data_IF_741152015039
#
_entry.id   IF_741152015039
#
_cell.length_a   1.000
_cell.length_b   1.000
_cell.length_c   1.000
_cell.angle_alpha   90.00
_cell.angle_beta   90.00
_cell.angle_gamma   90.00
#
_symmetry.space_group_name_H-M   'P 1'
#
loop_
_entity.id
_entity.type
_entity.pdbx_description
1 polymer ?
#
# COMPACT_ATOMS: atom_id res chain seq x y z
N UNK A 1 -16.57 17.73 6.85
CA UNK A 1 -17.37 16.60 6.32
C UNK A 1 -18.08 15.79 7.22
N UNK A 2 -19.53 15.27 6.15
CA UNK A 2 -20.11 14.77 7.16
C UNK A 2 -19.78 13.28 7.52
N UNK A 3 -20.09 12.63 8.42
CA UNK A 3 -19.58 12.35 9.63
C UNK A 3 -19.62 11.07 9.17
N UNK A 4 -20.31 10.67 7.99
CA UNK A 4 -20.20 9.03 6.75
C UNK A 4 -18.38 9.00 6.22
N UNK A 5 -18.82 10.31 5.47
CA UNK A 5 -17.11 10.63 4.57
C UNK A 5 -16.07 10.27 5.48
N UNK A 6 -16.19 10.73 6.40
CA UNK A 6 -14.84 10.60 7.72
C UNK A 6 -14.73 9.47 7.88
N UNK A 7 -15.47 8.22 8.16
CA UNK A 7 -15.61 7.42 8.52
C UNK A 7 -15.08 5.98 7.06
N UNK A 8 -15.50 6.72 5.90
CA UNK A 8 -15.09 6.18 4.77
C UNK A 8 -13.87 6.36 4.89
N UNK A 9 -13.05 7.25 4.50
CA UNK A 9 -12.01 7.85 4.53
C UNK A 9 -10.69 7.58 5.06
N UNK A 10 -10.96 6.94 6.97
CA UNK A 10 -10.23 6.32 7.42
C UNK A 10 -9.94 4.68 7.04
N UNK A 11 -11.59 4.30 6.71
CA UNK A 11 -11.50 2.80 6.18
C UNK A 11 -10.71 2.27 5.05
N UNK A 12 -10.68 3.68 3.74
CA UNK A 12 -9.71 3.43 2.74
C UNK A 12 -8.09 3.97 3.60
N UNK A 13 -8.12 4.56 4.10
CA UNK A 13 -6.66 4.66 4.82
C UNK A 13 -6.08 3.38 5.17
N UNK A 14 -6.78 2.74 5.85
CA UNK A 14 -6.15 1.63 6.82
C UNK A 14 -6.15 0.42 5.62
N UNK A 15 -7.04 0.62 4.39
CA UNK A 15 -7.28 -0.71 3.10
C UNK A 15 -5.98 -0.70 2.55
N UNK A 16 -5.70 0.91 2.41
CA UNK A 16 -4.51 1.11 1.08
C UNK A 16 -2.95 1.07 1.99
N UNK A 17 -3.62 0.97 3.14
CA UNK A 17 -1.83 0.88 4.09
C UNK A 17 -2.01 -0.61 4.05
N UNK A 18 -2.76 -1.25 4.69
CA UNK A 18 -2.40 -2.98 4.62
C UNK A 18 -1.88 -3.60 3.35
N UNK A 19 -3.06 -3.10 2.14
CA UNK A 19 -2.43 -3.71 1.07
C UNK A 19 -1.61 -3.79 0.57
N UNK A 20 -0.63 -2.18 1.04
CA UNK A 20 0.71 -1.84 0.37
C UNK A 20 1.70 -2.70 1.48
N UNK A 21 1.34 -2.68 2.32
CA UNK A 21 2.44 -2.91 3.38
C UNK A 21 2.18 -5.02 2.51
N UNK A 22 0.96 -5.56 2.06
CA UNK A 22 1.07 -6.95 2.12
C UNK A 22 1.73 -7.29 1.07
N UNK A 23 1.66 -6.72 -0.21
CA UNK A 23 2.77 -6.29 -1.50
C UNK A 23 3.71 -6.27 -1.22
N UNK A 24 4.46 -5.57 -0.34
CA UNK A 24 6.04 -5.31 0.05
C UNK A 24 6.42 -6.85 0.35
N UNK A 25 5.89 -7.24 1.21
CA UNK A 25 6.17 -8.55 2.16
C UNK A 25 6.23 -9.51 1.35
N UNK A 26 4.94 -9.75 0.54
CA UNK A 26 5.10 -10.91 -0.48
C UNK A 26 6.12 -10.57 -1.53
N UNK A 27 6.43 -9.71 -2.07
CA UNK A 27 7.94 -9.65 -2.74
C UNK A 27 8.87 -10.19 -2.02
N UNK A 28 9.00 -9.87 -1.06
CA UNK A 28 10.09 -10.04 0.06
C UNK A 28 10.09 -11.07 0.43
N UNK A 29 9.26 -12.27 0.27
CA UNK A 29 9.25 -13.41 0.78
C UNK A 29 9.16 -14.43 -0.40
N UNK A 30 8.35 -13.70 -1.68
CA UNK A 30 9.10 -14.40 -3.27
C UNK A 30 10.73 -14.22 -3.23
N UNK A 31 11.67 -13.13 -2.65
CA UNK A 31 12.70 -13.19 -3.02
C UNK A 31 13.58 -14.01 -2.34
N UNK A 32 13.54 -14.06 -1.04
CA UNK A 32 13.78 -15.13 -0.18
C UNK A 32 13.52 -16.67 -0.60
N UNK A 33 12.42 -17.02 -0.75
CA UNK A 33 11.70 -18.49 -1.10
C UNK A 33 12.72 -18.98 -2.90
N UNK A 34 12.68 -18.09 -3.70
CA UNK A 34 13.15 -17.71 -5.14
C UNK A 34 14.65 -18.66 -5.31
N UNK A 35 15.44 -17.23 -4.18
CA UNK A 35 16.44 -17.05 -4.28
C UNK A 35 16.75 -16.13 -5.03
N UNK A 36 17.65 -15.49 -4.62
CA UNK A 36 18.17 -13.39 -5.57
C UNK A 36 18.77 -14.14 -7.07
N UNK A 37 17.52 -13.16 -8.03
CA UNK A 37 17.49 -13.25 -9.13
C UNK A 37 16.96 -14.50 -9.95
N UNK A 38 16.27 -15.55 -9.29
CA UNK A 38 15.46 -16.77 -10.41
C UNK A 38 14.35 -16.03 -10.50
N UNK A 39 13.71 -14.94 -10.03
CA UNK A 39 12.20 -14.36 -10.34
C UNK A 39 12.23 -13.19 -11.10
N UNK A 40 11.29 -13.47 -11.84
CA UNK A 40 10.80 -12.64 -12.95
C UNK A 40 10.65 -11.06 -12.52
N UNK A 41 11.99 -10.34 -12.31
CA UNK A 41 11.88 -9.40 -12.02
C UNK A 41 11.14 -7.77 -12.34
N UNK A 42 10.15 -8.20 -13.42
CA UNK A 42 9.50 -7.25 -13.77
C UNK A 42 7.93 -7.81 -12.95
N UNK A 43 7.72 -8.54 -12.19
CA UNK A 43 6.59 -8.82 -11.65
C UNK A 43 7.00 -8.31 -10.16
N UNK A 44 7.87 -8.70 -9.44
CA UNK A 44 8.78 -7.99 -8.97
C UNK A 44 7.97 -6.62 -8.45
N UNK A 45 9.10 -6.02 -9.22
CA UNK A 45 9.62 -4.65 -9.53
C UNK A 45 7.95 -3.96 -9.44
N UNK A 46 6.91 -4.50 -10.05
CA UNK A 46 5.70 -4.32 -10.37
C UNK A 46 4.81 -4.47 -9.17
N UNK A 47 5.09 -5.30 -8.15
CA UNK A 47 4.39 -5.42 -6.90
C UNK A 47 5.39 -4.53 -5.59
N UNK A 48 6.36 -3.88 -6.13
CA UNK A 48 7.09 -3.23 -5.01
C UNK A 48 6.35 -1.35 -5.19
N UNK A 49 6.15 -1.45 -6.48
CA UNK A 49 5.59 -0.24 -7.11
C UNK A 49 4.23 0.32 -6.87
N UNK A 50 3.35 -0.93 -6.51
CA UNK A 50 2.04 -0.91 -6.33
C UNK A 50 1.87 -0.44 -4.83
N UNK A 51 2.86 -1.33 -3.95
CA UNK A 51 2.64 -1.60 -2.74
C UNK A 51 3.27 -0.50 -1.65
N UNK A 52 4.09 0.43 -2.42
CA UNK A 52 4.95 1.74 -2.30
C UNK A 52 3.29 2.64 -2.61
N UNK A 53 3.13 2.72 -3.83
CA UNK A 53 2.45 3.47 -4.20
C UNK A 53 0.91 3.76 -3.41
N UNK A 54 0.46 2.17 -2.75
CA UNK A 54 -0.38 2.54 -2.19
C UNK A 54 -0.19 2.67 -0.52
N UNK A 55 1.21 2.79 -0.17
CA UNK A 55 1.36 3.15 0.70
C UNK A 55 1.64 5.24 1.03
N UNK A 56 1.88 5.30 -0.07
CA UNK A 56 1.79 6.80 0.06
C UNK A 56 0.31 7.37 -0.33
N UNK A 57 -0.74 6.83 -1.23
CA UNK A 57 -2.16 7.26 -1.12
C UNK A 57 -2.33 7.07 0.39
N UNK A 58 -2.63 6.27 1.42
CA UNK A 58 -2.66 5.83 2.45
C UNK A 58 -2.43 7.25 3.33
N UNK A 59 -1.18 7.80 3.19
CA UNK A 59 -0.47 8.69 3.50
C UNK A 59 -0.90 10.20 3.50
N UNK A 60 -0.90 10.55 2.06
CA UNK A 60 -1.86 11.58 1.09
C UNK A 60 -3.37 11.34 1.81
N UNK A 61 -4.17 10.42 2.11
CA UNK A 61 -5.10 10.03 2.26
C UNK A 61 -5.97 10.23 3.87
N UNK A 62 -4.98 10.18 4.91
CA UNK A 62 -4.62 10.90 6.07
C UNK A 62 -4.25 12.02 5.82
N UNK A 63 -3.59 12.74 5.21
CA UNK A 63 -3.26 14.14 5.65
C UNK A 63 -4.45 15.15 4.92
N UNK A 64 -5.01 15.08 3.64
CA UNK A 64 -5.91 15.23 3.32
C UNK A 64 -7.35 15.13 4.23
N UNK A 65 -7.52 14.01 4.88
CA UNK A 65 -8.80 14.11 5.99
C UNK A 65 -8.38 15.01 7.17
N UNK A 66 -7.20 15.40 7.71
CA UNK A 66 -6.91 16.59 8.43
C UNK A 66 -7.24 17.65 8.25
N UNK A 67 -6.72 17.76 6.56
CA UNK A 67 -7.32 19.40 5.92
C UNK A 67 -8.37 19.97 6.05
N UNK A 68 -9.17 18.06 6.58
CA UNK A 68 -10.33 18.90 6.07
C UNK A 68 -11.48 18.90 6.57
N UNK A 69 -10.42 18.12 7.65
CA UNK A 69 -11.38 18.72 9.73
C UNK A 69 -11.09 19.91 9.98
#
# INVERSE_FOLDING_TARGET
>A
MPSIFKALASISVWVLFIVGCSWIIDTFIGWALAGFGTEDWQMSAAGEAIGITAIILSVVAINLRKNLE
#
